data_IF_678176295944
#
_entry.id   IF_678176295944
#
_cell.length_a   1.000
_cell.length_b   1.000
_cell.length_c   1.000
_cell.angle_alpha   90.00
_cell.angle_beta   90.00
_cell.angle_gamma   90.00
#
_symmetry.space_group_name_H-M   'P 1'
#
loop_
_entity.id
_entity.type
_entity.pdbx_description
1 polymer ?
#
# COMPACT_ATOMS: atom_id res chain seq x y z
N UNK A 1 4.42 12.54 -12.83
CA UNK A 1 5.37 13.65 -12.66
C UNK A 1 5.39 13.33 -11.11
N UNK A 2 6.48 13.26 -10.17
CA UNK A 2 6.54 13.23 -8.59
C UNK A 2 6.27 14.61 -8.54
N UNK A 3 5.32 14.87 -7.22
CA UNK A 3 5.36 16.31 -6.34
C UNK A 3 6.97 17.14 -6.18
N UNK A 4 8.36 16.17 -5.98
CA UNK A 4 9.27 16.30 -5.27
C UNK A 4 10.21 15.41 -5.96
N UNK A 5 10.37 15.80 -7.40
CA UNK A 5 11.14 14.98 -7.83
C UNK A 5 13.04 14.97 -7.84
N UNK A 6 13.36 15.97 -6.95
CA UNK A 6 14.69 16.22 -6.76
C UNK A 6 14.94 15.46 -5.06
N UNK A 7 13.87 15.15 -4.06
CA UNK A 7 13.85 15.08 -3.00
C UNK A 7 13.89 13.22 -2.66
N UNK A 8 15.02 13.19 -2.23
CA UNK A 8 15.44 11.58 -1.33
C UNK A 8 15.70 12.13 -0.07
N UNK A 9 14.94 11.12 0.90
CA UNK A 9 14.62 11.20 2.42
C UNK A 9 16.05 10.42 2.72
N UNK A 10 16.70 9.51 2.34
CA UNK A 10 17.73 8.68 2.28
C UNK A 10 18.93 9.49 2.34
N UNK A 11 19.06 10.60 2.07
CA UNK A 11 19.98 11.66 2.10
C UNK A 11 20.23 12.37 3.78
N UNK A 12 19.28 11.66 4.43
CA UNK A 12 18.62 12.29 6.14
C UNK A 12 19.45 11.38 6.63
N UNK A 13 19.62 9.92 6.33
CA UNK A 13 19.97 8.81 6.93
C UNK A 13 20.79 9.21 8.09
N UNK A 14 22.09 9.90 7.44
CA UNK A 14 23.00 10.06 8.72
C UNK A 14 22.50 11.03 9.81
N UNK A 15 21.13 11.46 9.79
CA UNK A 15 20.77 12.54 11.15
C UNK A 15 19.96 11.90 11.64
N UNK A 16 19.71 10.35 11.35
CA UNK A 16 18.97 9.14 11.96
C UNK A 16 19.75 9.11 13.19
N UNK A 17 19.21 8.36 14.19
CA UNK A 17 19.89 7.56 15.48
C UNK A 17 20.13 5.96 14.70
N UNK A 18 21.18 5.09 15.09
CA UNK A 18 21.80 4.00 14.56
C UNK A 18 20.99 2.99 14.22
N UNK A 19 19.79 2.90 14.91
CA UNK A 19 18.90 1.93 15.36
C UNK A 19 17.55 2.08 14.12
N UNK A 20 17.39 3.49 13.88
CA UNK A 20 15.94 3.93 12.87
C UNK A 20 16.89 3.57 11.45
N UNK A 21 17.89 4.44 11.42
CA UNK A 21 18.82 4.44 10.13
C UNK A 21 19.08 2.93 9.69
N UNK A 22 19.21 2.18 10.24
CA UNK A 22 19.22 0.38 10.05
C UNK A 22 17.88 0.24 9.53
N UNK A 23 16.78 -0.28 10.95
CA UNK A 23 15.58 -0.51 10.31
C UNK A 23 14.85 0.38 8.54
N UNK A 24 15.17 1.59 8.21
CA UNK A 24 14.56 2.20 7.13
C UNK A 24 15.58 1.68 6.21
N UNK A 25 17.06 1.33 5.82
CA UNK A 25 18.15 1.12 5.11
C UNK A 25 17.19 -0.68 4.62
N UNK A 26 17.05 -1.57 5.93
CA UNK A 26 17.01 -2.53 5.64
C UNK A 26 15.89 -3.07 4.55
N UNK A 27 14.61 -2.06 5.09
CA UNK A 27 13.29 -2.03 3.88
C UNK A 27 13.98 -1.61 2.58
N UNK A 28 15.24 -1.29 2.28
CA UNK A 28 15.54 -0.74 0.98
C UNK A 28 16.41 -2.17 0.26
N UNK A 29 17.09 -2.41 1.33
CA UNK A 29 18.11 -3.64 0.77
C UNK A 29 17.85 -4.86 0.75
N UNK A 30 16.95 -5.09 1.89
CA UNK A 30 16.96 -6.10 2.49
C UNK A 30 15.41 -6.44 2.51
N UNK A 31 14.86 -6.40 1.24
CA UNK A 31 13.65 -7.09 0.94
C UNK A 31 13.59 -8.69 0.92
N UNK A 32 12.55 -9.30 2.09
CA UNK A 32 12.13 -10.67 2.23
C UNK A 32 11.31 -11.37 1.08
N UNK A 33 12.18 -12.52 0.50
CA UNK A 33 11.59 -13.16 -0.27
C UNK A 33 9.84 -13.55 0.20
N UNK A 34 9.20 -13.82 -0.53
CA UNK A 34 7.64 -15.09 -0.27
C UNK A 34 7.46 -15.89 0.12
N UNK A 35 6.68 -16.07 1.05
CA UNK A 35 6.84 -17.59 2.10
C UNK A 35 5.83 -17.88 2.42
N UNK A 36 4.96 -17.11 3.05
CA UNK A 36 3.57 -17.15 3.49
C UNK A 36 2.22 -17.57 2.11
N UNK A 37 2.23 -16.97 1.12
CA UNK A 37 1.62 -16.92 0.04
C UNK A 37 2.53 -18.12 -1.56
N UNK A 38 1.26 -18.78 -1.70
CA UNK A 38 2.20 -19.68 -2.98
C UNK A 38 2.36 -18.71 -4.05
N UNK A 39 2.65 -18.79 -5.54
CA UNK A 39 2.77 -18.45 -6.61
C UNK A 39 1.18 -17.48 -7.16
N UNK A 40 0.17 -18.17 -7.60
CA UNK A 40 -0.74 -17.85 -7.44
C UNK A 40 -1.48 -16.91 -6.81
N UNK A 41 -1.63 -16.80 -5.24
CA UNK A 41 -1.56 -15.98 -4.72
C UNK A 41 -1.25 -14.83 -4.60
N UNK A 42 0.16 -14.96 -4.80
CA UNK A 42 1.29 -13.77 -5.24
C UNK A 42 1.62 -12.87 -6.29
N UNK A 43 0.65 -13.78 -7.13
CA UNK A 43 0.72 -12.78 -8.04
C UNK A 43 -0.69 -12.26 -8.47
N UNK A 44 -1.90 -12.37 -7.79
CA UNK A 44 -3.19 -11.54 -7.31
C UNK A 44 -3.13 -10.47 -6.61
N UNK A 45 -2.22 -10.91 -5.01
CA UNK A 45 -1.88 -9.70 -4.46
C UNK A 45 -0.91 -8.98 -4.55
N UNK A 46 -0.30 -9.06 -5.55
CA UNK A 46 0.95 -8.30 -5.73
C UNK A 46 -0.14 -7.15 -6.86
N UNK A 47 -0.72 -7.81 -7.47
CA UNK A 47 -1.56 -6.52 -8.24
C UNK A 47 -2.46 -5.95 -7.90
N UNK A 48 -2.88 -6.64 -6.56
CA UNK A 48 -3.97 -5.84 -6.06
C UNK A 48 -3.29 -4.62 -4.84
N UNK A 49 -2.24 -5.25 -4.27
CA UNK A 49 -1.14 -3.87 -4.05
C UNK A 49 -0.97 -2.65 -4.59
N UNK A 50 -0.35 -3.24 -5.83
CA UNK A 50 -0.25 -2.49 -6.72
C UNK A 50 -1.02 -1.16 -6.87
N UNK A 51 -2.38 -1.78 -7.39
CA UNK A 51 -3.68 -0.97 -7.72
C UNK A 51 -4.28 -0.09 -6.59
N UNK A 52 -3.81 -0.49 -5.30
CA UNK A 52 -4.48 0.32 -4.39
C UNK A 52 -3.76 1.12 -4.09
N UNK A 53 -2.26 0.98 -4.27
CA UNK A 53 -1.27 1.77 -4.11
C UNK A 53 -0.67 3.09 -5.46
N UNK A 54 -1.42 3.11 -6.18
CA UNK A 54 -1.23 3.62 -7.68
C UNK A 54 0.32 3.46 -7.91
N UNK A 55 0.65 2.41 -8.19
CA UNK A 55 2.17 1.69 -8.45
C UNK A 55 2.33 1.18 -9.89
N UNK A 56 1.63 2.37 -10.36
CA UNK A 56 2.02 2.41 -12.04
C UNK A 56 3.00 1.68 -13.08
N UNK A 57 4.20 2.21 -12.52
CA UNK A 57 5.82 2.10 -12.69
C UNK A 57 7.06 1.31 -11.61
N UNK A 58 8.28 1.63 -12.09
CA UNK A 58 8.75 1.34 -11.71
C UNK A 58 9.75 2.57 -11.24
N UNK A 59 10.01 2.25 -10.23
CA UNK A 59 10.79 1.45 -9.12
C UNK A 59 9.23 1.63 -8.20
N UNK A 60 8.62 -0.27 -7.71
CA UNK A 60 7.81 0.05 -6.74
C UNK A 60 8.35 -0.48 -5.46
N UNK A 61 7.40 0.52 -4.44
CA UNK A 61 7.43 -0.54 -3.22
C UNK A 61 7.28 -1.88 -3.03
N UNK A 62 7.86 -2.39 -2.18
CA UNK A 62 8.08 -3.97 -1.94
C UNK A 62 6.62 -4.34 -1.47
N UNK A 63 5.88 -3.52 -1.12
CA UNK A 63 4.50 -4.09 -0.23
C UNK A 63 4.16 -5.22 0.30
N UNK A 64 4.00 -6.07 -0.66
CA UNK A 64 3.35 -7.40 -0.82
C UNK A 64 4.73 -7.83 0.00
N UNK A 65 5.59 -7.92 -0.27
CA UNK A 65 6.69 -8.85 0.25
C UNK A 65 6.95 -8.38 1.98
N UNK A 66 6.67 -7.59 2.62
CA UNK A 66 6.97 -7.13 3.58
C UNK A 66 5.24 -7.30 4.27
N UNK A 67 4.55 -7.58 3.74
CA UNK A 67 3.06 -8.41 4.14
C UNK A 67 3.54 -9.57 4.75
N UNK A 68 3.86 -10.06 3.29
CA UNK A 68 4.29 -12.00 3.59
C UNK A 68 5.20 -11.99 4.16
N UNK A 69 6.04 -11.34 4.64
CA UNK A 69 6.92 -11.18 6.06
C UNK A 69 6.44 -11.37 7.43
N UNK A 70 5.57 -10.50 7.47
CA UNK A 70 4.51 -10.52 8.44
C UNK A 70 3.87 -11.35 8.52
N UNK A 71 2.90 -11.44 7.43
CA UNK A 71 2.08 -12.70 7.65
C UNK A 71 2.27 -13.89 8.48
N UNK A 72 3.83 -14.37 7.75
CA UNK A 72 4.58 -15.54 7.53
C UNK A 72 5.55 -15.82 9.41
N UNK A 73 5.77 -14.38 9.60
CA UNK A 73 6.06 -14.19 11.29
C UNK A 73 5.07 -14.14 11.94
N UNK A 74 3.87 -14.57 11.79
CA UNK A 74 2.72 -14.29 12.73
C UNK A 74 2.80 -12.90 13.60
N UNK A 75 3.20 -11.70 12.92
CA UNK A 75 3.15 -10.17 13.28
C UNK A 75 1.78 -9.94 13.38
N UNK A 76 0.81 -10.22 13.67
CA UNK A 76 -0.44 -9.82 13.16
C UNK A 76 -1.20 -8.51 14.72
N UNK A 77 -2.03 -7.72 13.82
CA UNK A 77 -2.41 -6.51 14.69
C UNK A 77 -2.60 -7.29 15.82
N UNK A 78 -3.45 -8.07 16.12
CA UNK A 78 -3.51 -8.32 17.90
C UNK A 78 -5.37 -8.06 18.15
N UNK A 79 -6.32 -8.10 17.04
CA UNK A 79 -7.43 -7.96 17.28
C UNK A 79 -7.84 -8.69 15.78
N UNK A 80 -9.30 -9.00 16.05
CA UNK A 80 -9.88 -9.45 14.73
C UNK A 80 -11.31 -9.03 15.02
N UNK A 81 -12.11 -8.78 13.73
CA UNK A 81 -13.19 -8.74 13.86
C UNK A 81 -14.22 -10.10 14.47
N UNK A 82 -15.06 -10.17 14.80
CA UNK A 82 -15.98 -11.42 15.85
C UNK A 82 -16.61 -12.27 14.47
N UNK A 83 -16.95 -11.77 13.33
CA UNK A 83 -17.44 -12.75 12.12
C UNK A 83 -16.42 -12.75 11.43
N UNK A 84 -15.23 -12.87 11.14
CA UNK A 84 -13.96 -12.62 10.05
C UNK A 84 -13.36 -13.73 10.90
N UNK A 85 -12.94 -14.62 9.54
CA UNK A 85 -11.92 -15.45 10.23
C UNK A 85 -10.09 -14.77 10.27
N UNK A 86 -9.52 -15.64 10.63
CA UNK A 86 -8.16 -14.73 11.12
C UNK A 86 -7.73 -14.50 9.84
N UNK A 87 -6.67 -13.19 9.90
CA UNK A 87 -6.46 -12.35 9.18
C UNK A 87 -5.50 -13.06 7.93
N UNK A 88 -4.63 -14.16 8.18
CA UNK A 88 -3.98 -14.69 7.12
C UNK A 88 -4.82 -15.64 5.73
N UNK A 89 -6.17 -15.93 6.31
CA UNK A 89 -7.29 -16.99 5.94
C UNK A 89 -7.93 -15.76 5.22
N UNK A 90 -8.19 -14.59 5.58
CA UNK A 90 -8.72 -13.61 4.90
C UNK A 90 -7.92 -12.97 3.79
N UNK A 91 -6.25 -13.04 4.07
CA UNK A 91 -5.25 -12.75 2.41
C UNK A 91 -6.08 -13.95 1.75
N UNK A 92 -5.49 -15.33 2.13
CA UNK A 92 -6.06 -16.30 0.99
C UNK A 92 -7.28 -16.37 0.55
N UNK A 93 -8.38 -15.98 1.20
CA UNK A 93 -9.65 -16.10 0.67
C UNK A 93 -9.84 -14.88 -0.22
N UNK A 94 -9.42 -13.30 0.00
CA UNK A 94 -9.58 -12.76 -0.82
C UNK A 94 -8.71 -12.78 -2.14
N UNK A 95 -7.25 -13.39 -2.00
CA UNK A 95 -6.91 -14.09 -3.61
C UNK A 95 -7.54 -14.34 -4.59
N UNK A 96 -7.91 -15.52 -4.00
CA UNK A 96 -8.94 -16.53 -4.16
C UNK A 96 -10.47 -15.69 -4.78
N UNK A 97 -11.14 -15.27 -4.22
CA UNK A 97 -12.24 -14.30 -4.28
C UNK A 97 -11.89 -12.93 -5.67
N UNK A 98 -10.93 -12.49 -5.67
CA UNK A 98 -10.41 -11.59 -6.53
C UNK A 98 -10.52 -12.04 -7.74
N UNK A 99 -9.61 -13.39 -7.96
CA UNK A 99 -9.51 -13.96 -9.35
C UNK A 99 -11.05 -14.77 -9.81
N UNK A 100 -11.47 -15.29 -9.07
CA UNK A 100 -12.95 -15.37 -9.11
C UNK A 100 -13.78 -14.26 -9.96
N UNK A 101 -14.02 -12.90 -9.24
CA UNK A 101 -14.36 -11.81 -9.82
C UNK A 101 -13.68 -11.66 -11.15
N UNK A 102 -12.44 -11.88 -11.33
CA UNK A 102 -11.84 -11.62 -12.50
C UNK A 102 -12.43 -12.34 -13.58
N UNK A 103 -12.35 -13.94 -13.55
CA UNK A 103 -13.09 -15.02 -14.21
C UNK A 103 -14.41 -14.37 -14.83
N UNK A 104 -15.21 -14.20 -13.72
CA UNK A 104 -16.59 -13.37 -13.99
C UNK A 104 -16.68 -12.08 -15.01
N UNK A 105 -16.02 -11.96 -14.78
CA UNK A 105 -15.36 -10.44 -15.58
C UNK A 105 -14.94 -11.04 -17.10
N UNK A 106 -14.54 -12.44 -17.70
CA UNK A 106 -13.88 -12.65 -18.36
C UNK A 106 -12.13 -12.98 -18.69
N UNK A 107 -11.51 -12.50 -17.73
CA UNK A 107 -10.37 -12.51 -17.29
C UNK A 107 -9.98 -13.77 -16.94
N UNK A 108 -8.61 -14.19 -17.33
CA UNK A 108 -7.91 -15.64 -16.81
C UNK A 108 -7.99 -15.39 -15.21
N UNK A 109 -7.52 -14.28 -14.60
CA UNK A 109 -7.08 -14.57 -13.30
C UNK A 109 -7.04 -12.57 -13.17
N UNK A 110 -6.96 -12.20 -11.76
CA UNK A 110 -7.00 -10.82 -11.49
C UNK A 110 -5.47 -10.20 -12.21
N UNK A 111 -4.54 -11.05 -11.77
CA UNK A 111 -3.19 -9.88 -12.33
C UNK A 111 -3.36 -10.00 -14.03
N UNK A 112 -3.94 -10.66 -14.70
CA UNK A 112 -3.93 -10.67 -15.90
C UNK A 112 -5.77 -9.88 -16.77
N UNK A 113 -5.80 -9.24 -15.80
CA UNK A 113 -7.21 -8.55 -16.06
C UNK A 113 -6.63 -7.28 -16.53
N UNK A 114 -7.36 -6.36 -17.44
CA UNK A 114 -6.79 -5.34 -18.01
C UNK A 114 -7.12 -4.32 -16.76
N UNK A 115 -6.23 -3.52 -16.94
CA UNK A 115 -5.97 -2.13 -15.68
C UNK A 115 -7.29 -1.65 -15.30
N UNK A 116 -8.27 -1.26 -16.19
CA UNK A 116 -9.62 -0.73 -16.08
C UNK A 116 -10.23 -1.91 -15.26
N UNK A 117 -10.29 -3.21 -15.51
CA UNK A 117 -11.09 -4.21 -14.66
C UNK A 117 -10.81 -4.54 -13.70
N UNK A 118 -9.32 -4.13 -13.32
CA UNK A 118 -8.51 -4.10 -11.93
C UNK A 118 -9.09 -3.19 -10.64
N UNK A 119 -9.00 -1.84 -11.72
CA UNK A 119 -9.19 -0.56 -10.79
C UNK A 119 -10.91 -0.62 -10.49
N UNK A 120 -11.89 -0.80 -11.28
CA UNK A 120 -13.38 -1.57 -11.34
C UNK A 120 -13.80 -2.96 -10.18
N UNK A 121 -12.80 -3.60 -9.94
CA UNK A 121 -12.64 -5.14 -9.19
C UNK A 121 -12.40 -4.22 -7.84
N UNK A 122 -11.15 -3.58 -7.80
CA UNK A 122 -10.78 -3.38 -6.42
C UNK A 122 -11.82 -1.99 -6.04
N UNK A 123 -12.37 -0.92 -6.90
CA UNK A 123 -12.96 0.00 -6.76
C UNK A 123 -14.47 -0.78 -5.83
N UNK A 124 -15.22 -2.08 -6.67
CA UNK A 124 -16.34 -2.69 -6.18
C UNK A 124 -15.85 -3.86 -4.77
N UNK A 125 -14.77 -3.78 -4.43
CA UNK A 125 -14.17 -4.05 -3.22
C UNK A 125 -14.35 -3.49 -2.12
N UNK A 126 -13.52 -2.24 -2.26
CA UNK A 126 -13.64 -1.30 -1.43
C UNK A 126 -14.88 -0.84 -0.90
N UNK A 127 -16.02 -0.58 -1.96
CA UNK A 127 -17.39 -0.48 -1.46
C UNK A 127 -18.45 -1.42 -0.74
N UNK A 128 -17.63 -2.53 -0.71
CA UNK A 128 -18.29 -3.98 -0.25
C UNK A 128 -19.39 -4.50 -1.40
N UNK A 129 -19.32 -4.42 -2.27
CA UNK A 129 -20.27 -4.58 -3.54
C UNK A 129 -19.88 -6.37 -4.16
N UNK A 130 -18.25 -6.90 -3.88
CA UNK A 130 -18.85 -8.15 -4.52
C UNK A 130 -19.26 -8.98 -3.91
N UNK A 131 -20.18 -9.85 -4.91
CA UNK A 131 -21.06 -10.96 -4.07
C UNK A 131 -20.75 -12.31 -4.51
N UNK A 132 -21.48 -13.27 -4.26
CA UNK A 132 -21.12 -14.44 -4.77
C UNK A 132 -20.10 -15.39 -4.53
N UNK A 133 -19.99 -16.79 -4.26
CA UNK A 133 -19.09 -17.40 -3.93
C UNK A 133 -18.27 -17.31 -2.62
N UNK A 134 -16.90 -17.04 -2.07
CA UNK A 134 -16.53 -16.58 -0.93
C UNK A 134 -16.91 -15.26 -0.51
N UNK A 135 -17.91 -14.47 -1.54
CA UNK A 135 -17.98 -13.11 -0.97
C UNK A 135 -19.54 -12.89 -0.17
N UNK A 136 -19.77 -14.30 -0.46
CA UNK A 136 -21.35 -14.52 0.41
C UNK A 136 -20.99 -14.81 2.33
N UNK A 137 -19.91 -15.25 2.07
CA UNK A 137 -19.37 -15.93 3.32
C UNK A 137 -18.62 -15.01 3.82
N UNK A 138 -17.51 -14.24 3.48
CA UNK A 138 -16.45 -13.18 3.62
C UNK A 138 -16.94 -11.65 3.36
N UNK A 139 -17.37 -11.41 4.62
CA UNK A 139 -18.03 -9.36 4.80
C UNK A 139 -16.62 -8.41 3.31
N UNK A 140 -17.04 -8.49 2.93
CA UNK A 140 -16.22 -7.80 1.41
C UNK A 140 -15.09 -6.24 2.13
N UNK A 141 -16.44 -5.48 2.55
CA UNK A 141 -16.15 -4.19 3.12
C UNK A 141 -14.42 -4.21 4.59
N UNK A 142 -14.76 -5.52 5.14
CA UNK A 142 -14.39 -5.56 6.31
C UNK A 142 -12.73 -6.72 5.75
N UNK A 143 -13.03 -7.24 4.72
CA UNK A 143 -11.86 -8.02 4.44
C UNK A 143 -11.09 -6.98 3.74
N UNK A 144 -11.63 -6.11 2.73
CA UNK A 144 -10.97 -4.86 2.44
C UNK A 144 -10.23 -3.59 3.34
N UNK A 145 -10.50 -3.91 4.60
CA UNK A 145 -10.16 -3.15 5.84
C UNK A 145 -9.10 -4.20 5.98
N UNK A 146 -8.82 -5.38 6.37
CA UNK A 146 -8.01 -6.22 6.77
C UNK A 146 -6.65 -5.86 6.15
N UNK A 147 -6.72 -5.82 4.52
CA UNK A 147 -5.93 -5.98 3.87
C UNK A 147 -5.32 -4.57 3.67
N UNK A 148 -5.95 -3.42 3.81
CA UNK A 148 -5.67 -2.03 3.31
C UNK A 148 -4.71 -1.70 4.85
N UNK A 149 -4.94 -2.57 6.34
CA UNK A 149 -4.61 -1.72 7.02
C UNK A 149 -3.14 -2.07 7.19
N UNK A 150 -2.56 -3.32 6.60
CA UNK A 150 -1.22 -3.91 6.33
C UNK A 150 -1.31 -3.19 5.03
N UNK A 151 -1.66 -3.08 3.88
CA UNK A 151 -0.94 -2.59 2.45
C UNK A 151 -0.18 -1.14 3.08
N UNK A 152 -1.21 0.04 3.95
CA UNK A 152 -0.82 0.93 4.05
C UNK A 152 0.29 1.06 4.96
N UNK A 153 0.66 0.59 6.44
CA UNK A 153 1.12 0.53 7.17
C UNK A 153 2.33 0.18 6.88
N UNK A 154 2.78 -0.72 5.45
CA UNK A 154 3.95 -1.18 4.68
C UNK A 154 4.02 -0.07 3.76
N UNK A 155 3.14 0.60 3.11
CA UNK A 155 3.58 1.18 2.11
C UNK A 155 3.98 2.75 2.75
N UNK A 156 3.36 3.23 3.83
CA UNK A 156 3.79 4.44 4.14
C UNK A 156 5.09 4.31 5.69
N UNK A 157 5.51 2.93 5.21
CA UNK A 157 6.65 2.71 5.97
C UNK A 157 8.03 2.68 5.36
N UNK A 158 7.53 2.81 4.30
CA UNK A 158 8.99 2.64 2.81
C UNK A 158 9.45 4.18 2.46
N UNK A 159 10.87 4.09 2.66
CA UNK A 159 11.44 5.63 2.43
C UNK A 159 10.79 6.27 0.77
N UNK A 160 10.36 5.66 -0.01
CA UNK A 160 10.42 6.12 -1.50
C UNK A 160 8.82 6.43 -1.24
N UNK A 161 7.70 6.18 -0.55
CA UNK A 161 6.82 6.78 -0.44
C UNK A 161 6.79 7.82 0.35
N UNK A 162 7.90 7.82 1.26
CA UNK A 162 8.22 9.44 2.23
C UNK A 162 8.70 10.26 0.79
N UNK A 163 9.05 10.18 0.00
CA UNK A 163 10.12 10.68 -0.71
C UNK A 163 8.47 11.73 -1.94
N UNK A 164 7.77 10.58 -2.09
CA UNK A 164 6.48 11.31 -2.90
C UNK A 164 5.69 12.12 -2.18
N UNK A 165 5.91 11.69 -0.70
CA UNK A 165 4.54 12.98 0.17
C UNK A 165 5.52 14.04 0.43
N UNK A 166 6.72 14.27 0.30
CA UNK A 166 7.87 15.29 0.83
C UNK A 166 8.48 15.20 2.12
N UNK A 167 8.06 13.91 3.18
CA UNK A 167 8.11 13.46 4.28
C UNK A 167 9.83 13.63 4.53
N UNK A 168 10.06 13.98 5.61
CA UNK A 168 11.45 14.50 5.94
C UNK A 168 11.97 12.85 7.11
N UNK A 169 11.34 12.52 6.93
CA UNK A 169 12.22 11.42 7.38
C UNK A 169 11.96 11.17 9.44
N UNK A 170 12.35 10.38 9.78
CA UNK A 170 12.11 10.45 11.58
C UNK A 170 12.94 11.56 12.05
N UNK A 171 12.33 11.90 12.68
CA UNK A 171 12.72 13.15 13.90
C UNK A 171 14.10 12.92 14.71
N UNK A 172 14.27 11.99 15.20
CA UNK A 172 14.99 11.54 15.90
C UNK A 172 16.77 11.32 15.86
N UNK A 173 17.74 12.02 16.33
CA UNK A 173 17.73 12.70 17.36
C UNK A 173 17.61 14.33 16.89
N UNK A 174 17.32 14.72 15.45
CA UNK A 174 17.79 15.99 15.56
C UNK A 174 16.46 16.89 15.71
N UNK A 175 15.36 16.29 15.60
CA UNK A 175 13.75 17.30 16.17
C UNK A 175 13.48 17.72 14.87
N UNK A 176 12.08 18.18 15.07
CA UNK A 176 11.57 18.79 14.06
C UNK A 176 11.10 20.62 14.75
N UNK A 177 11.85 21.34 14.55
CA UNK A 177 11.73 22.80 15.07
C UNK A 177 10.31 24.11 14.44
N UNK A 178 9.89 23.55 12.76
CA UNK A 178 9.44 23.86 12.00
C UNK A 178 7.79 23.55 11.95
N UNK A 179 6.78 23.87 13.38
CA UNK A 179 5.44 23.21 13.77
C UNK A 179 4.35 23.76 13.27
N UNK A 180 4.35 24.57 12.58
CA UNK A 180 3.67 25.42 12.17
C UNK A 180 2.70 25.07 10.79
N UNK A 181 1.48 25.69 10.36
CA UNK A 181 1.13 25.18 9.44
C UNK A 181 1.86 25.30 7.87
N UNK A 182 1.95 25.29 6.96
CA UNK A 182 3.04 25.57 5.68
C UNK A 182 3.87 26.05 6.04
N UNK A 183 4.72 25.39 7.51
CA UNK A 183 6.33 25.85 7.65
C UNK A 183 6.80 24.66 6.86
N UNK A 184 8.04 24.05 6.61
CA UNK A 184 8.65 23.42 6.07
C UNK A 184 10.30 23.14 6.72
N UNK A 185 10.81 21.98 6.95
CA UNK A 185 12.52 21.91 7.06
C UNK A 185 13.39 22.30 5.97
N UNK A 186 14.94 22.51 6.41
CA UNK A 186 15.41 23.14 5.18
C UNK A 186 15.47 21.54 4.37
N UNK A 187 15.18 20.23 5.09
CA UNK A 187 15.63 19.24 4.67
C UNK A 187 14.49 18.42 4.15
N UNK A 188 13.18 18.44 4.15
CA UNK A 188 11.99 18.29 4.05
C UNK A 188 11.91 18.76 2.38
N UNK A 189 11.04 17.76 1.38
CA UNK A 189 11.48 18.06 -0.04
C UNK A 189 10.04 19.44 -0.43
N UNK A 190 11.11 20.15 -1.37
CA UNK A 190 10.02 21.49 -1.54
C UNK A 190 9.49 21.16 -3.51
N UNK A 191 7.88 21.07 -2.92
CA UNK A 191 7.42 21.09 -4.06
C UNK A 191 7.58 21.92 -5.13
N UNK A 192 7.53 20.37 -6.40
CA UNK A 192 7.77 21.21 -7.75
C UNK A 192 6.18 22.16 -8.26
N UNK A 193 5.44 21.74 -8.19
CA UNK A 193 4.22 22.30 -7.88
C UNK A 193 3.06 22.36 -7.02
N UNK A 194 2.36 23.60 -7.20
CA UNK A 194 1.11 23.40 -6.18
C UNK A 194 -0.13 23.23 -6.92
N UNK A 195 -0.62 21.57 -7.04
CA UNK A 195 -2.20 21.15 -7.30
C UNK A 195 -2.69 21.18 -6.19
N UNK A 196 -4.01 21.97 -6.24
CA UNK A 196 -4.98 21.59 -5.17
C UNK A 196 -5.78 20.70 -5.31
N UNK A 197 -5.44 19.83 -4.59
CA UNK A 197 -5.94 18.39 -4.77
C UNK A 197 -7.44 17.97 -4.77
N UNK A 198 -8.24 18.74 -3.93
CA UNK A 198 -9.52 18.93 -4.17
C UNK A 198 -10.25 19.54 -5.62
N UNK A 199 -9.59 20.29 -6.18
CA UNK A 199 -9.69 20.90 -7.49
C UNK A 199 -9.67 20.10 -8.28
N UNK A 200 -8.28 19.20 -8.93
CA UNK A 200 -7.67 18.44 -9.68
C UNK A 200 -9.45 17.30 -9.52
N UNK A 201 -9.21 16.67 -8.45
CA UNK A 201 -10.59 15.91 -8.63
C UNK A 201 -11.23 15.98 -9.19
N UNK A 202 -11.87 17.15 -8.86
CA UNK A 202 -13.25 17.94 -9.70
C UNK A 202 -12.86 18.06 -10.81
N UNK A 203 -12.07 18.90 -10.87
CA UNK A 203 -11.47 18.83 -12.98
C UNK A 203 -11.86 17.62 -13.50
N UNK A 204 -10.80 16.40 -12.60
CA UNK A 204 -10.99 15.25 -13.39
C UNK A 204 -11.63 14.54 -13.45
N UNK A 205 -13.18 14.79 -12.73
CA UNK A 205 -14.29 14.25 -12.70
C UNK A 205 -14.02 12.55 -11.71
N UNK A 206 -13.05 12.88 -10.87
CA UNK A 206 -12.61 11.59 -10.69
C UNK A 206 -14.03 10.69 -9.17
N UNK A 207 -14.37 11.67 -8.71
CA UNK A 207 -15.48 11.64 -7.66
C UNK A 207 -16.60 11.81 -7.94
N UNK A 208 -17.03 10.84 -8.77
CA UNK A 208 -18.59 10.92 -9.52
C UNK A 208 -18.46 9.43 -9.36
#
# INVERSE_FOLDING_TARGET
RSRYPDYDVLEQADHWDEVTRKVVLDRVHDVPPIRFFDARQEATLRAFCDVVTAQDCEPRVPVLEMVDAKLHAGKLDGFQYADMPDDRDVWRLCARGLDDVARARGAETFDRAGEEVQLEIVAAFHKGDLAGGIWDELPAAKAFSVLMRAVLSTFYSHPWAWNEIGFGGPAYPRGYARLGIGLREAWEGEEEFDVDPVRDVQERGIDR
#
